data_IF_241295583853
#
_entry.id   IF_241295583853
#
_cell.length_a   1.000
_cell.length_b   1.000
_cell.length_c   1.000
_cell.angle_alpha   90.00
_cell.angle_beta   90.00
_cell.angle_gamma   90.00
#
_symmetry.space_group_name_H-M   'P 1'
#
loop_
_entity.id
_entity.type
_entity.pdbx_description
1 polymer ?
#
# COMPACT_ATOMS: atom_id res chain seq x y z
N UNK A 1 0.20 -20.65 -14.40
CA UNK A 1 -0.63 -19.90 -15.35
C UNK A 1 0.64 -18.82 -15.66
N UNK A 2 0.61 -18.00 -16.75
CA UNK A 2 1.09 -16.76 -17.12
C UNK A 2 0.34 -15.25 -16.71
N UNK A 3 1.25 -14.20 -15.76
CA UNK A 3 0.66 -13.31 -15.66
C UNK A 3 1.28 -12.06 -16.52
N UNK A 4 0.18 -11.38 -16.96
CA UNK A 4 0.28 -10.11 -17.73
C UNK A 4 0.33 -9.36 -17.12
N UNK A 5 0.94 -8.06 -16.93
CA UNK A 5 0.75 -7.05 -16.83
C UNK A 5 0.63 -5.48 -18.21
N UNK A 6 -0.25 -5.13 -18.19
CA UNK A 6 0.09 -3.96 -19.34
C UNK A 6 0.79 -3.20 -18.93
N UNK A 7 1.25 -1.67 -19.98
CA UNK A 7 1.71 -0.42 -19.54
C UNK A 7 0.78 0.21 -20.32
N UNK A 8 0.65 1.67 -19.81
CA UNK A 8 0.60 3.04 -20.85
C UNK A 8 1.73 3.89 -20.53
N UNK A 9 2.43 4.21 -21.08
CA UNK A 9 3.78 5.40 -21.26
C UNK A 9 4.12 5.04 -19.91
N UNK A 10 4.87 3.57 -19.99
CA UNK A 10 5.44 3.06 -18.31
C UNK A 10 4.49 3.13 -17.14
N UNK A 11 3.34 3.28 -16.92
CA UNK A 11 2.54 3.15 -16.37
C UNK A 11 1.31 2.15 -16.01
N UNK A 12 1.63 1.22 -14.83
CA UNK A 12 0.59 -0.14 -15.18
C UNK A 12 -1.06 0.16 -15.40
N UNK A 13 -1.31 -0.56 -16.30
CA UNK A 13 -2.88 -0.15 -16.07
C UNK A 13 -3.56 -1.24 -15.41
N UNK A 14 -3.62 -2.64 -16.31
CA UNK A 14 -3.91 -4.09 -15.76
C UNK A 14 -3.21 -5.30 -15.54
N UNK A 15 -3.99 -5.88 -14.60
CA UNK A 15 -2.75 -7.27 -14.45
C UNK A 15 -3.99 -8.37 -14.56
N UNK A 16 -3.38 -9.25 -15.01
CA UNK A 16 -4.71 -10.69 -15.25
C UNK A 16 -3.16 -11.97 -15.21
N UNK A 17 -3.83 -13.50 -14.85
CA UNK A 17 -3.27 -14.36 -14.51
C UNK A 17 -4.06 -15.58 -15.07
N UNK A 18 -3.37 -16.14 -16.15
CA UNK A 18 -3.98 -16.80 -17.34
C UNK A 18 -4.50 -18.07 -16.59
N UNK A 19 -3.95 -18.51 -15.39
CA UNK A 19 -4.22 -20.00 -15.09
C UNK A 19 -4.76 -20.12 -13.57
N UNK A 20 -5.36 -18.53 -13.10
CA UNK A 20 -6.51 -18.74 -12.03
C UNK A 20 -7.65 -18.07 -12.68
N UNK A 21 -7.61 -17.13 -13.91
CA UNK A 21 -8.49 -16.45 -14.40
C UNK A 21 -9.27 -15.39 -13.65
N UNK A 22 -8.08 -14.46 -12.88
CA UNK A 22 -8.15 -13.74 -12.09
C UNK A 22 -7.85 -12.28 -12.63
N UNK A 23 -8.09 -11.28 -12.80
CA UNK A 23 -7.90 -9.67 -13.19
C UNK A 23 -7.53 -8.96 -11.67
N UNK A 24 -7.04 -7.65 -12.13
CA UNK A 24 -6.13 -7.07 -11.48
C UNK A 24 -6.19 -6.89 -9.39
N UNK A 25 -6.18 -6.52 -8.93
CA UNK A 25 -4.64 -7.12 -7.80
C UNK A 25 -5.22 -8.36 -7.29
N UNK A 26 -6.04 -9.03 -7.32
CA UNK A 26 -5.75 -10.78 -6.86
C UNK A 26 -4.91 -11.44 -7.85
N UNK A 27 -4.85 -10.94 -9.31
CA UNK A 27 -4.12 -11.51 -10.16
C UNK A 27 -2.26 -11.55 -9.70
N UNK A 28 -1.94 -9.65 -9.67
CA UNK A 28 -1.03 -9.69 -9.08
C UNK A 28 -0.24 -10.62 -7.76
N UNK A 29 -1.55 -10.91 -6.82
CA UNK A 29 -1.21 -11.55 -5.66
C UNK A 29 -0.78 -13.10 -5.99
N UNK A 30 -1.35 -13.80 -7.07
CA UNK A 30 -0.85 -14.99 -8.14
C UNK A 30 0.51 -14.93 -8.34
N UNK A 31 0.54 -14.17 -8.91
CA UNK A 31 2.24 -13.17 -9.99
C UNK A 31 3.01 -12.98 -8.58
N UNK A 32 2.55 -12.85 -7.61
CA UNK A 32 3.92 -12.92 -6.36
C UNK A 32 4.96 -14.07 -5.70
N UNK A 33 3.80 -15.36 -6.61
CA UNK A 33 4.25 -16.44 -5.72
C UNK A 33 6.26 -16.93 -6.25
N UNK A 34 6.77 -17.05 -5.08
CA UNK A 34 8.08 -17.04 -5.55
C UNK A 34 8.62 -18.37 -6.77
N UNK A 35 9.30 -18.23 -7.59
CA UNK A 35 9.84 -19.20 -8.85
C UNK A 35 10.77 -18.55 -9.88
N UNK A 36 11.30 -19.19 -10.64
CA UNK A 36 11.73 -18.87 -11.47
C UNK A 36 11.12 -18.53 -13.05
N UNK A 37 10.96 -17.11 -13.40
CA UNK A 37 10.20 -16.77 -14.18
C UNK A 37 11.04 -16.66 -15.54
N UNK A 38 10.23 -16.89 -16.59
CA UNK A 38 10.22 -15.71 -18.02
C UNK A 38 9.61 -14.58 -18.40
N UNK A 39 10.38 -13.76 -18.61
CA UNK A 39 9.65 -12.37 -18.77
C UNK A 39 9.62 -12.59 -20.27
N UNK A 40 8.78 -11.96 -21.30
CA UNK A 40 8.79 -11.21 -22.24
C UNK A 40 8.22 -9.94 -22.41
N UNK A 41 8.24 -8.88 -23.04
CA UNK A 41 7.92 -7.67 -23.18
C UNK A 41 7.41 -7.78 -24.74
N UNK A 42 6.14 -7.16 -24.72
CA UNK A 42 5.72 -7.43 -26.29
C UNK A 42 5.04 -5.78 -26.39
N UNK A 43 4.98 -5.05 -27.47
CA UNK A 43 4.49 -4.21 -27.95
C UNK A 43 3.37 -4.19 -28.83
N UNK A 44 1.75 -3.72 -28.16
CA UNK A 44 0.85 -3.70 -29.05
C UNK A 44 0.32 -2.43 -29.05
N UNK A 45 -0.65 -2.02 -30.39
CA UNK A 45 -1.38 -0.95 -30.53
C UNK A 45 -2.27 -0.59 -29.47
N UNK A 46 -2.80 0.64 -28.86
CA UNK A 46 -3.41 0.94 -27.67
C UNK A 46 -4.47 0.92 -28.33
N UNK A 47 -5.40 0.30 -29.51
CA UNK A 47 -6.54 0.32 -29.76
C UNK A 47 -6.70 -0.97 -29.62
N UNK A 48 -6.07 -2.00 -29.70
CA UNK A 48 -6.08 -3.86 -29.45
C UNK A 48 -6.05 -3.59 -27.83
N UNK A 49 -5.81 -2.76 -26.82
CA UNK A 49 -5.68 -3.08 -25.68
C UNK A 49 -7.19 -1.88 -24.56
N UNK A 50 -7.61 -1.25 -25.33
CA UNK A 50 -8.53 -0.32 -25.48
C UNK A 50 -9.66 -1.22 -24.41
N UNK A 51 -10.35 -2.03 -24.94
CA UNK A 51 -11.64 -2.51 -24.09
C UNK A 51 -11.13 -3.56 -23.18
N UNK A 52 -10.24 -4.48 -22.77
CA UNK A 52 -9.14 -4.30 -21.77
C UNK A 52 -9.27 -3.47 -20.86
N UNK A 53 -8.41 -2.62 -21.25
CA UNK A 53 -7.95 -1.31 -20.30
C UNK A 53 -8.98 -0.90 -19.46
N UNK A 54 -10.30 -0.86 -20.34
CA UNK A 54 -11.95 -0.10 -20.09
C UNK A 54 -12.33 -1.00 -18.74
N UNK A 55 -12.18 -2.29 -18.83
CA UNK A 55 -13.07 -3.69 -17.72
C UNK A 55 -12.14 -3.24 -16.15
N UNK A 56 -12.77 -2.45 -15.60
CA UNK A 56 -12.69 -2.33 -14.29
C UNK A 56 -12.28 -3.67 -12.99
N UNK A 57 -12.46 -4.26 -13.37
CA UNK A 57 -12.03 -6.09 -12.94
C UNK A 57 -10.46 -5.96 -13.01
N UNK A 58 -10.21 -5.40 -14.25
CA UNK A 58 -8.73 -5.79 -14.96
C UNK A 58 -7.97 -4.97 -14.38
N UNK A 59 -8.10 -3.76 -13.74
CA UNK A 59 -7.22 -2.54 -13.62
C UNK A 59 -6.71 -3.05 -11.98
N UNK A 60 -5.50 -2.21 -12.06
CA UNK A 60 -4.71 -2.16 -11.06
C UNK A 60 -4.21 -0.70 -10.91
N UNK A 61 -4.55 -0.31 -9.39
CA UNK A 61 -3.30 0.88 -8.88
C UNK A 61 -2.09 0.87 -9.89
N UNK A 62 -1.61 1.94 -9.84
CA UNK A 62 -0.44 2.74 -10.65
C UNK A 62 1.25 2.21 -9.97
N UNK A 63 0.90 2.09 -8.68
CA UNK A 63 2.17 1.39 -8.02
C UNK A 63 2.07 0.26 -7.33
N UNK A 64 0.83 -0.18 -7.51
CA UNK A 64 0.97 -1.55 -6.93
C UNK A 64 1.77 -2.48 -7.54
N UNK A 65 1.82 -2.83 -8.71
CA UNK A 65 3.13 -3.73 -9.55
C UNK A 65 4.20 -3.65 -8.84
N UNK A 66 4.85 -2.40 -9.03
CA UNK A 66 6.01 -2.48 -8.21
C UNK A 66 5.98 -2.65 -6.36
N UNK A 67 5.68 -2.22 -5.87
CA UNK A 67 5.23 -2.68 -4.48
C UNK A 67 4.86 -4.04 -4.61
N UNK A 68 4.04 -4.63 -4.85
CA UNK A 68 3.66 -6.43 -4.82
C UNK A 68 4.61 -7.28 -5.25
N UNK A 69 5.13 -6.86 -6.73
CA UNK A 69 6.13 -8.08 -7.35
C UNK A 69 7.49 -7.69 -7.26
N UNK A 70 8.23 -5.99 -7.67
CA UNK A 70 9.42 -5.55 -7.29
C UNK A 70 10.00 -5.55 -5.73
N UNK A 71 8.86 -5.12 -5.21
CA UNK A 71 9.25 -4.74 -3.55
C UNK A 71 10.06 -2.99 -3.58
N UNK A 72 10.08 -2.60 -4.48
CA UNK A 72 10.18 -0.94 -5.45
C UNK A 72 9.55 0.03 -4.90
N UNK A 73 9.77 0.71 -3.90
CA UNK A 73 8.51 1.89 -3.10
C UNK A 73 8.78 2.78 -3.99
N UNK A 74 9.91 3.40 -4.63
CA UNK A 74 10.76 4.22 -5.20
C UNK A 74 9.90 4.04 -7.08
N UNK A 75 10.15 2.90 -7.19
CA UNK A 75 9.36 2.67 -8.66
C UNK A 75 7.70 2.76 -8.65
N UNK A 76 7.21 2.39 -6.93
CA UNK A 76 5.81 2.76 -6.96
C UNK A 76 5.34 4.57 -7.25
N UNK A 77 6.27 5.19 -6.02
CA UNK A 77 6.03 6.70 -5.82
C UNK A 77 6.00 7.00 -7.73
N UNK A 78 6.80 6.41 -8.34
CA UNK A 78 7.42 7.06 -10.01
C UNK A 78 6.09 6.97 -10.86
N UNK A 79 5.94 5.66 -10.57
CA UNK A 79 4.41 4.88 -11.31
C UNK A 79 3.23 5.77 -11.40
N UNK A 80 3.02 6.32 -9.72
CA UNK A 80 1.95 6.86 -9.18
C UNK A 80 2.32 8.50 -9.94
N UNK A 81 3.12 9.22 -10.00
CA UNK A 81 3.66 10.71 -10.57
C UNK A 81 3.28 10.22 -11.76
N UNK A 82 3.21 9.80 -12.46
CA UNK A 82 3.22 9.72 -13.72
C UNK A 82 2.14 8.70 -14.46
N UNK A 83 1.43 8.87 -13.81
CA UNK A 83 -0.39 8.36 -14.04
C UNK A 83 -0.90 9.29 -14.15
N UNK A 84 -2.12 9.72 -14.96
CA UNK A 84 -3.28 10.36 -14.80
C UNK A 84 -4.20 10.87 -13.69
N UNK A 85 -4.26 12.17 -13.21
CA UNK A 85 -5.25 11.94 -12.13
C UNK A 85 -5.87 11.04 -11.63
N UNK A 86 -6.96 10.58 -12.54
CA UNK A 86 -8.40 9.67 -12.57
C UNK A 86 -8.30 8.39 -11.97
N UNK A 87 -6.70 8.21 -11.93
CA UNK A 87 -6.17 6.65 -11.95
C UNK A 87 -5.38 6.65 -10.46
N UNK A 88 -5.18 7.64 -9.70
CA UNK A 88 -4.74 7.90 -8.06
C UNK A 88 -6.07 7.67 -7.43
N UNK A 89 -5.87 7.12 -6.52
CA UNK A 89 -7.00 6.49 -5.58
C UNK A 89 -7.33 7.89 -4.75
N UNK A 90 -8.61 8.30 -4.63
CA UNK A 90 -8.96 9.16 -3.98
C UNK A 90 -8.17 9.04 -2.56
N UNK A 91 -7.30 10.19 -2.43
CA UNK A 91 -7.03 10.50 -0.87
C UNK A 91 -8.02 10.38 0.47
N UNK A 92 -8.10 8.84 0.65
CA UNK A 92 -9.77 9.02 1.63
C UNK A 92 -10.09 7.69 1.82
N UNK A 93 -9.95 6.98 0.95
CA UNK A 93 -10.43 5.64 1.19
C UNK A 93 -9.41 4.44 0.63
N UNK A 94 -8.71 3.58 1.65
CA UNK A 94 -7.91 2.77 2.26
C UNK A 94 -6.67 2.07 1.32
N UNK A 95 -5.39 2.08 1.71
CA UNK A 95 -4.82 1.14 2.22
C UNK A 95 -3.87 2.14 2.83
N UNK A 96 -3.74 2.54 4.27
CA UNK A 96 -3.03 3.72 4.71
C UNK A 96 -2.10 2.23 5.53
N UNK A 97 -1.23 1.55 4.55
CA UNK A 97 -0.13 0.65 5.24
C UNK A 97 0.89 1.28 4.46
N UNK A 98 1.76 2.23 5.36
CA UNK A 98 2.56 2.93 4.98
C UNK A 98 2.97 4.13 3.78
N UNK A 99 2.59 5.00 4.42
CA UNK A 99 3.02 6.42 4.26
C UNK A 99 3.28 7.02 6.00
N UNK A 100 5.09 7.16 5.81
CA UNK A 100 5.77 8.01 6.85
C UNK A 100 5.16 9.69 6.48
N UNK A 101 4.69 10.20 6.96
CA UNK A 101 4.29 11.79 6.63
C UNK A 101 4.03 12.60 8.08
N UNK A 102 4.95 12.92 7.87
CA UNK A 102 5.60 13.55 9.92
C UNK A 102 4.31 14.90 10.17
N UNK A 103 3.32 14.61 9.35
CA UNK A 103 1.96 15.57 9.81
C UNK A 103 0.73 14.42 10.49
N UNK A 104 1.06 13.38 10.15
CA UNK A 104 -0.05 12.42 11.01
C UNK A 104 0.41 12.55 12.62
N UNK A 105 1.82 12.35 12.87
CA UNK A 105 2.46 12.54 14.19
C UNK A 105 1.96 14.12 14.77
N UNK A 106 2.15 14.93 14.18
CA UNK A 106 2.04 16.20 14.75
C UNK A 106 -0.07 16.20 15.16
N UNK A 107 -1.06 15.91 14.19
CA UNK A 107 -2.15 15.95 14.44
C UNK A 107 -2.19 14.50 16.00
N UNK A 108 -1.79 13.53 15.58
CA UNK A 108 -2.25 12.23 16.92
C UNK A 108 -1.83 12.72 18.15
N UNK A 109 -0.44 13.91 18.59
CA UNK A 109 -0.15 14.14 19.47
C UNK A 109 -0.95 15.40 19.94
N UNK A 110 -1.49 16.29 18.96
CA UNK A 110 -2.38 17.23 19.12
C UNK A 110 -3.73 16.29 19.56
N UNK A 111 -4.23 15.34 19.37
CA UNK A 111 -5.41 14.77 19.78
C UNK A 111 -5.32 14.16 21.13
N UNK A 112 -3.89 13.57 21.08
CA UNK A 112 -3.79 13.12 22.63
C UNK A 112 -3.47 14.21 23.63
N UNK A 113 -2.85 15.64 23.29
CA UNK A 113 -2.84 16.58 24.35
C UNK A 113 -4.13 17.10 24.85
N UNK A 114 -4.79 17.09 24.04
CA UNK A 114 -6.33 17.66 24.31
C UNK A 114 -7.31 16.53 25.44
N UNK A 115 -6.39 15.59 25.32
CA UNK A 115 -7.31 14.67 26.25
C UNK A 115 -6.39 14.62 27.79
N UNK A 116 -6.78 15.71 28.68
CA UNK A 116 -5.92 15.87 29.75
C UNK A 116 -6.38 15.05 31.15
N UNK A 117 -7.84 14.53 30.42
CA UNK A 117 -8.02 13.37 31.39
C UNK A 117 -7.36 11.80 31.86
N UNK A 118 -6.77 11.45 30.54
CA UNK A 118 -5.88 10.48 30.15
C UNK A 118 -4.42 11.07 30.52
N UNK A 119 -4.14 11.90 30.33
CA UNK A 119 -2.38 12.23 30.95
C UNK A 119 -2.81 12.41 32.08
N UNK A 120 -3.97 12.36 32.97
CA UNK A 120 -3.43 12.15 34.79
C UNK A 120 -3.81 11.12 34.84
N UNK A 121 -4.47 10.38 34.26
CA UNK A 121 -4.60 8.70 34.54
C UNK A 121 -3.56 7.90 34.25
N UNK A 122 -2.78 8.17 33.47
CA UNK A 122 -1.17 7.86 33.23
C UNK A 122 -0.32 8.45 34.46
N UNK A 123 -0.31 9.59 34.76
CA UNK A 123 0.02 9.95 36.20
C UNK A 123 0.09 9.13 37.10
N UNK A 124 -0.71 9.54 37.69
CA UNK A 124 -1.48 8.28 38.86
C UNK A 124 -1.02 6.80 38.58
N UNK A 125 -1.13 6.35 37.31
CA UNK A 125 -0.93 4.71 37.32
C UNK A 125 0.42 4.75 37.35
N UNK A 126 1.71 5.54 36.89
CA UNK A 126 3.06 5.71 36.93
C UNK A 126 3.44 5.84 38.29
N UNK A 127 3.29 6.96 39.23
CA UNK A 127 3.30 7.19 40.61
C UNK A 127 3.05 6.01 41.59
N UNK A 128 1.94 5.18 41.45
CA UNK A 128 1.83 4.02 41.99
C UNK A 128 2.67 2.88 41.69
N UNK A 129 2.89 2.10 40.99
CA UNK A 129 4.05 1.44 40.27
C UNK A 129 5.37 1.95 41.15
N UNK A 130 5.87 2.99 40.99
CA UNK A 130 7.21 3.29 41.70
C UNK A 130 7.19 3.85 43.37
N UNK A 131 6.14 3.71 43.76
CA UNK A 131 5.65 3.24 45.49
C UNK A 131 5.55 1.42 45.37
N UNK A 132 5.36 0.28 44.83
CA UNK A 132 4.99 -0.82 44.62
C UNK A 132 6.75 -1.11 44.52
N UNK A 133 7.48 -0.94 43.70
CA UNK A 133 8.70 -1.17 43.36
C UNK A 133 9.82 -1.07 44.28
N UNK A 134 9.63 0.26 45.03
CA UNK A 134 10.16 0.93 45.94
C UNK A 134 10.13 -0.33 47.60
N UNK A 135 8.94 -0.25 47.51
CA UNK A 135 8.21 -1.42 48.73
C UNK A 135 8.85 -2.76 48.46
N UNK A 136 8.87 -2.89 47.41
CA UNK A 136 9.84 -4.34 46.89
C UNK A 136 11.44 -4.59 47.26
N UNK A 137 11.68 -3.07 47.06
CA UNK A 137 13.27 -3.35 47.41
C UNK A 137 13.80 -2.91 48.53
N UNK A 138 12.79 -2.26 49.76
CA UNK A 138 13.06 -1.69 50.75
C UNK A 138 13.29 -3.57 51.68
N UNK A 139 13.73 -4.54 51.17
CA UNK A 139 14.23 -6.34 52.11
C UNK A 139 15.41 -6.32 51.70
#
# INVERSE_FOLDING_TARGET
>A
GRGVITFTDGVPVLAYHTGTDRGGPPALADLAIPGPYHVSLYTLDAADLESAHEAANLRVPPGMPAERLGGDPALADSTRRAAPDERLPAMGDGDAAAAEDGTTEQSAVEAFLDDAEKIEAIKQQARSEARERAQQWEF
#
